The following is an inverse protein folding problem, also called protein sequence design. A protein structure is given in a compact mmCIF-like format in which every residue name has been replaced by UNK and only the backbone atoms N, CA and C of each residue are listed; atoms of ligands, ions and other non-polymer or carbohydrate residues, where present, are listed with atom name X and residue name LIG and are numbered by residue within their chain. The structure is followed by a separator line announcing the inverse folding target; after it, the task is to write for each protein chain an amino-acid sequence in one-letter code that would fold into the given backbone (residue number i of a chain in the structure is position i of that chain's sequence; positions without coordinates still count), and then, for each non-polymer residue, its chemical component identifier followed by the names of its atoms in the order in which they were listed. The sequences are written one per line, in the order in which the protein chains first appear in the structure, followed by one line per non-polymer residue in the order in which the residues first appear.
data_IF_823871868519
#
_entry.id   IF_823871868519
#
_cell.length_a   1.000
_cell.length_b   1.000
_cell.length_c   1.000
_cell.angle_alpha   90.00
_cell.angle_beta   90.00
_cell.angle_gamma   90.00
#
_symmetry.space_group_name_H-M   'P 1'
#
loop_
_entity.id
_entity.type
_entity.pdbx_description
1 polymer ?
#
# COMPACT_ATOMS: atom_id res chain seq x y z
N UNK A 1 -19.22 -20.55 17.78
CA UNK A 1 -18.22 -20.98 16.53
C UNK A 1 -18.68 -20.06 15.75
N UNK A 2 -17.99 -19.05 14.95
CA UNK A 2 -18.03 -18.91 13.92
C UNK A 2 -17.42 -19.12 12.31
N UNK A 3 -18.41 -19.68 11.43
CA UNK A 3 -17.86 -19.98 10.33
C UNK A 3 -17.15 -19.23 9.39
N UNK A 4 -16.22 -19.12 9.54
CA UNK A 4 -15.09 -17.69 8.80
C UNK A 4 -14.67 -18.92 6.99
N UNK A 5 -15.31 -18.19 6.45
CA UNK A 5 -14.89 -18.12 4.73
C UNK A 5 -13.14 -18.46 4.69
N UNK A 6 -12.66 -19.62 4.11
CA UNK A 6 -11.38 -19.99 3.45
C UNK A 6 -11.23 -18.46 2.75
N UNK A 7 -12.01 -18.31 2.01
CA UNK A 7 -12.15 -17.73 0.46
C UNK A 7 -11.47 -16.01 0.99
N UNK A 8 -12.20 -15.42 2.38
CA UNK A 8 -11.94 -14.32 3.50
C UNK A 8 -10.34 -14.61 3.53
N UNK A 9 -10.52 -15.66 4.27
CA UNK A 9 -9.22 -15.80 4.97
C UNK A 9 -8.00 -15.88 3.99
N UNK A 10 -7.65 -16.39 2.70
CA UNK A 10 -6.92 -15.76 1.64
C UNK A 10 -6.66 -15.06 1.32
N UNK A 11 -7.93 -14.07 1.01
CA UNK A 11 -8.25 -12.74 0.37
C UNK A 11 -7.68 -11.50 1.34
N UNK A 12 -7.33 -12.01 2.70
CA UNK A 12 -6.99 -11.16 3.88
C UNK A 12 -5.41 -11.20 3.61
N UNK A 13 -5.04 -12.66 3.95
CA UNK A 13 -3.75 -12.98 3.92
C UNK A 13 -2.86 -12.48 2.58
N UNK A 14 -3.98 -12.50 0.76
CA UNK A 14 -3.15 -11.44 -0.01
C UNK A 14 -2.79 -10.09 0.10
N UNK A 15 -3.93 -9.40 0.68
CA UNK A 15 -3.76 -8.31 0.85
C UNK A 15 -2.45 -7.59 1.73
N UNK A 16 -2.28 -8.76 2.47
CA UNK A 16 -1.21 -8.16 3.89
C UNK A 16 -0.09 -9.04 2.97
N UNK A 17 -0.34 -9.44 2.31
CA UNK A 17 1.29 -9.88 1.49
C UNK A 17 1.36 -8.67 0.62
N UNK A 18 0.63 -8.12 -0.08
CA UNK A 18 0.96 -6.47 -1.15
C UNK A 18 1.10 -5.77 0.28
N UNK A 19 0.59 -5.51 1.22
CA UNK A 19 1.06 -4.18 1.99
C UNK A 19 2.87 -4.62 2.69
N UNK A 20 2.42 -5.88 2.72
CA UNK A 20 4.30 -5.99 3.55
C UNK A 20 4.78 -6.25 2.33
N UNK A 21 4.92 -6.34 0.69
CA UNK A 21 5.62 -5.97 -0.21
C UNK A 21 5.70 -4.30 -0.43
N UNK A 22 4.30 -4.04 0.13
CA UNK A 22 4.48 -2.34 -0.67
C UNK A 22 5.48 -1.52 0.43
N UNK A 23 5.54 -2.11 2.28
CA UNK A 23 6.17 -1.29 2.91
C UNK A 23 7.52 -1.40 2.86
N UNK A 24 7.92 -2.94 2.60
CA UNK A 24 9.42 -3.48 1.77
C UNK A 24 10.33 -2.23 1.23
N UNK A 25 9.31 -2.26 -0.28
CA UNK A 25 9.74 -1.45 -1.19
C UNK A 25 9.43 0.08 -0.54
N UNK A 26 9.11 0.47 -0.10
CA UNK A 26 9.24 1.82 0.49
C UNK A 26 10.31 1.85 1.74
N UNK A 27 10.80 1.02 2.06
CA UNK A 27 11.81 1.35 3.04
C UNK A 27 13.05 2.00 1.91
N UNK A 28 13.08 0.82 1.09
CA UNK A 28 14.60 1.46 0.06
C UNK A 28 14.33 2.65 -0.70
N UNK A 29 12.80 3.10 -1.31
CA UNK A 29 12.80 4.20 -1.91
C UNK A 29 12.22 5.54 -0.79
N UNK A 30 12.29 5.21 0.60
CA UNK A 30 12.45 6.55 1.15
C UNK A 30 14.09 6.36 1.38
N UNK A 31 14.67 5.55 1.56
CA UNK A 31 16.24 6.23 1.66
C UNK A 31 16.73 6.35 0.45
N UNK A 32 16.47 5.70 -0.36
CA UNK A 32 16.97 6.80 -2.24
C UNK A 32 16.72 8.50 -1.82
N UNK A 33 15.53 8.46 -1.49
CA UNK A 33 15.18 10.00 -1.65
C UNK A 33 15.65 10.52 -0.76
N UNK A 34 15.91 10.16 0.30
CA UNK A 34 16.40 11.09 1.29
C UNK A 34 17.94 11.39 1.24
N UNK A 35 18.99 10.06 0.55
CA UNK A 35 19.87 10.14 -0.09
C UNK A 35 19.96 10.92 -1.01
N UNK A 36 19.57 11.52 -1.94
CA UNK A 36 19.87 12.07 -3.22
C UNK A 36 18.68 13.87 -2.91
N UNK A 37 18.72 14.11 -1.73
CA UNK A 37 18.57 15.15 -1.02
C UNK A 37 17.14 15.94 -0.90
N UNK A 38 15.68 14.81 -1.55
CA UNK A 38 14.57 15.40 -1.57
C UNK A 38 13.65 14.87 -0.13
N UNK A 39 14.10 15.75 0.37
CA UNK A 39 13.35 15.60 1.80
C UNK A 39 11.71 15.98 2.04
N UNK A 40 11.29 16.45 1.35
CA UNK A 40 10.08 16.35 1.46
C UNK A 40 9.25 14.99 0.54
N UNK A 41 9.58 14.62 -0.71
CA UNK A 41 9.48 13.43 -1.44
C UNK A 41 9.37 12.47 -0.18
N UNK A 42 10.81 12.00 0.67
CA UNK A 42 11.00 11.42 1.53
C UNK A 42 9.72 11.36 2.78
N UNK A 43 9.62 12.65 3.16
CA UNK A 43 8.38 12.57 4.35
C UNK A 43 7.30 11.71 3.55
N UNK A 44 6.96 12.15 2.62
CA UNK A 44 5.42 11.91 1.95
C UNK A 44 5.31 10.63 1.74
N UNK A 45 6.81 9.94 1.14
CA UNK A 45 6.54 8.35 1.15
C UNK A 45 6.65 7.76 3.09
N UNK A 46 7.52 8.68 3.84
CA UNK A 46 7.28 8.24 5.02
C UNK A 46 6.10 7.85 5.72
N UNK A 47 4.93 8.95 5.17
CA UNK A 47 3.81 9.19 6.25
C UNK A 47 2.90 7.90 5.17
N UNK A 48 3.18 7.71 4.15
CA UNK A 48 2.35 6.80 3.22
C UNK A 48 3.04 4.92 4.07
N UNK A 49 4.10 4.94 4.25
CA UNK A 49 4.32 3.69 5.60
C UNK A 49 4.01 3.50 6.69
N UNK A 50 3.76 4.91 7.49
CA UNK A 50 2.92 5.03 8.92
C UNK A 50 1.44 4.23 8.50
N UNK A 51 1.12 4.70 7.56
CA UNK A 51 -0.46 4.36 7.21
C UNK A 51 -0.53 2.65 7.05
N UNK A 52 0.13 2.39 5.86
CA UNK A 52 0.47 0.93 5.76
C UNK A 52 0.70 0.06 7.05
N UNK A 53 1.71 0.37 7.64
CA UNK A 53 1.55 -0.18 9.24
C UNK A 53 0.58 -0.76 9.57
N UNK A 54 0.19 0.82 10.05
CA UNK A 54 -1.14 0.78 11.21
C UNK A 54 -2.16 -0.48 10.28
N UNK A 55 -2.31 -0.64 9.04
CA UNK A 55 -3.59 -1.22 8.24
C UNK A 55 -2.81 -3.07 8.35
N UNK A 56 -1.65 -3.17 8.40
CA UNK A 56 -1.06 -4.40 8.46
C UNK A 56 -1.33 -5.22 9.67
N UNK A 57 -1.15 -4.08 11.06
CA UNK A 57 -1.33 -3.99 12.47
C UNK A 57 -2.84 -4.98 12.36
N UNK A 58 -3.67 -4.07 12.02
CA UNK A 58 -5.20 -4.07 11.79
C UNK A 58 -5.45 -5.59 11.11
N UNK A 59 -5.41 -5.89 10.17
CA UNK A 59 -5.31 -6.60 9.27
C UNK A 59 -4.82 -8.08 10.07
N UNK A 60 -3.17 -8.06 10.54
CA UNK A 60 -3.30 -9.21 11.28
C UNK A 60 -4.09 -9.63 12.70
N UNK A 61 -4.71 -8.32 13.15
CA UNK A 61 -5.26 -8.52 14.48
C UNK A 61 -6.80 -9.03 14.02
N UNK A 62 -7.61 -9.04 12.95
CA UNK A 62 -8.36 -9.71 12.55
C UNK A 62 -8.76 -10.75 11.96
N UNK A 63 -7.10 -10.87 11.62
CA UNK A 63 -7.18 -12.81 10.93
C UNK A 63 -7.54 -13.49 12.63
N UNK A 64 -6.64 -13.04 13.55
CA UNK A 64 -6.74 -13.62 14.77
C UNK A 64 -7.46 -13.47 15.62
N UNK A 65 -8.22 -12.70 15.74
CA UNK A 65 -9.53 -12.62 16.11
C UNK A 65 -10.58 -13.67 15.33
N UNK A 66 -10.59 -14.22 14.19
CA UNK A 66 -11.54 -15.15 13.51
C UNK A 66 -10.35 -16.46 13.77
N UNK A 67 -9.29 -16.60 14.22
CA UNK A 67 -8.56 -17.33 14.34
C UNK A 67 -8.34 -18.48 13.40
N UNK A 68 -7.96 -17.47 12.51
CA UNK A 68 -7.30 -17.68 11.56
C UNK A 68 -5.74 -18.09 11.59
N UNK A 69 -5.25 -18.17 10.73
CA UNK A 69 -3.57 -17.97 10.48
C UNK A 69 -2.79 -16.74 9.43
N UNK A 70 -1.86 -16.03 9.99
CA UNK A 70 -1.20 -15.32 9.73
C UNK A 70 0.08 -15.34 8.44
N UNK A 71 -0.17 -15.03 7.31
CA UNK A 71 1.22 -14.98 6.87
C UNK A 71 1.91 -13.86 6.43
N UNK A 72 2.84 -13.93 6.78
CA UNK A 72 3.99 -12.45 6.91
C UNK A 72 4.96 -13.15 6.06
N UNK A 73 4.95 -14.22 5.58
CA UNK A 73 6.32 -15.01 5.11
C UNK A 73 6.82 -14.80 3.75
N UNK A 74 5.59 -14.59 2.97
CA UNK A 74 5.16 -14.40 1.67
C UNK A 74 5.29 -12.79 1.83
N UNK A 75 6.64 -12.24 0.61
CA UNK A 75 7.02 -10.54 0.24
C UNK A 75 6.99 -11.19 -1.33
N UNK A 76 6.22 -9.90 -2.10
CA UNK A 76 6.50 -9.88 -3.65
C UNK A 76 7.18 -9.66 -4.07
N UNK A 77 7.42 -9.43 -5.51
CA UNK A 77 8.93 -9.11 -6.13
C UNK A 77 8.81 -7.49 -5.70
N UNK A 78 9.51 -6.62 -5.66
CA UNK A 78 10.21 -5.24 -4.89
C UNK A 78 10.58 -5.18 -6.85
N UNK A 79 9.97 -4.09 -7.07
CA UNK A 79 10.27 -3.02 -7.92
C UNK A 79 10.79 -1.90 -7.64
N UNK A 80 12.63 -1.35 -7.20
CA UNK A 80 12.70 -0.48 -6.48
C UNK A 80 13.27 0.48 -8.30
N UNK A 81 12.62 1.19 -8.13
CA UNK A 81 13.17 2.61 -9.28
C UNK A 81 14.53 3.05 -9.27
N UNK A 82 15.12 2.91 -10.36
CA UNK A 82 16.17 3.62 -10.62
C UNK A 82 16.22 5.53 -10.44
N UNK A 83 15.24 6.13 -11.06
CA UNK A 83 14.57 7.31 -10.86
C UNK A 83 13.94 7.96 -10.13
N UNK A 84 13.19 8.77 -9.43
CA UNK A 84 12.13 9.46 -8.60
C UNK A 84 10.87 8.99 -9.81
N UNK A 85 10.89 9.51 -10.99
CA UNK A 85 10.12 8.91 -11.68
C UNK A 85 9.13 6.95 -11.57
N UNK A 86 10.66 6.28 -11.49
CA UNK A 86 10.31 4.71 -11.56
C UNK A 86 9.77 4.85 -10.26
N UNK A 87 10.19 5.76 -9.08
CA UNK A 87 9.93 4.91 -7.93
C UNK A 87 8.10 5.29 -7.88
N UNK A 88 7.75 6.97 -8.29
CA UNK A 88 6.53 7.03 -8.25
C UNK A 88 5.57 5.85 -8.79
N UNK A 89 5.98 5.24 -9.85
CA UNK A 89 5.32 4.21 -10.92
C UNK A 89 5.53 3.17 -10.49
N UNK A 90 6.42 2.33 -9.70
CA UNK A 90 6.46 1.27 -8.87
C UNK A 90 5.62 1.13 -7.56
N UNK A 91 5.37 2.42 -6.54
CA UNK A 91 4.67 2.54 -5.48
C UNK A 91 3.25 2.37 -6.49
N UNK A 92 2.72 3.33 -7.16
CA UNK A 92 1.89 3.21 -8.07
C UNK A 92 1.31 2.10 -8.22
N UNK A 93 1.83 1.27 -8.63
CA UNK A 93 1.78 0.30 -9.36
C UNK A 93 1.03 -0.47 -8.08
N UNK A 94 2.19 -1.19 -6.35
CA UNK A 94 0.74 -1.57 -5.53
C UNK A 94 -0.13 -1.01 -4.82
N UNK A 95 0.13 0.30 -4.98
CA UNK A 95 -1.47 1.14 -4.30
C UNK A 95 -2.52 0.16 -5.24
N UNK A 96 -2.81 0.53 -6.59
CA UNK A 96 -3.66 0.33 -6.94
C UNK A 96 -4.08 -1.43 -7.20
N UNK A 97 -3.05 -2.10 -7.34
CA UNK A 97 -3.00 -3.42 -6.55
C UNK A 97 -3.58 -3.83 -5.42
N UNK A 98 -3.34 -3.02 -4.08
CA UNK A 98 -4.02 -2.97 -2.79
C UNK A 98 -5.58 -2.53 -3.13
N UNK A 99 -6.23 -1.14 -4.00
CA UNK A 99 -6.81 -1.26 -4.48
C UNK A 99 -8.35 -1.92 -5.30
N UNK A 100 -7.73 -2.73 -6.01
CA UNK A 100 -8.12 -3.59 -6.94
C UNK A 100 -8.39 -4.82 -5.57
N UNK A 101 -7.57 -5.24 -4.83
CA UNK A 101 -7.98 -6.68 -3.66
C UNK A 101 -8.98 -5.89 -2.71
N UNK A 102 -9.52 -4.78 -2.17
CA UNK A 102 -10.10 -4.06 -1.50
C UNK A 102 -11.20 -4.72 -1.81
N UNK A 103 -11.65 -4.07 -3.32
CA UNK A 103 -13.05 -3.98 -3.93
C UNK A 103 -13.20 -5.88 -3.78
N UNK A 104 -12.39 -6.48 -4.30
CA UNK A 104 -12.73 -8.44 -4.51
C UNK A 104 -12.75 -8.65 -3.42
N UNK A 105 -12.26 -8.44 -2.06
CA UNK A 105 -12.69 -8.66 -0.66
C UNK A 105 -13.66 -8.35 -0.27
N UNK A 106 -14.35 -6.97 -0.67
CA UNK A 106 -15.51 -6.53 -0.28
C UNK A 106 -16.56 -6.96 -0.68
N UNK A 107 -16.56 -7.58 -2.02
CA UNK A 107 -17.77 -8.50 -2.84
C UNK A 107 -18.11 -9.99 -2.44
N UNK A 108 -16.86 -10.14 -1.25
CA UNK A 108 -17.08 -11.67 -0.92
C UNK A 108 -18.12 -11.93 -0.18
N UNK A 109 -18.69 -12.95 -0.11
CA UNK A 109 -20.07 -13.37 0.40
C UNK A 109 -19.56 -13.95 1.92
N UNK A 110 -20.24 -13.67 2.80
CA UNK A 110 -20.31 -13.99 4.20
C UNK A 110 -19.22 -12.84 4.57
N UNK A 111 -18.71 -12.17 4.35
CA UNK A 111 -18.24 -11.42 5.19
C UNK A 111 -18.65 -10.40 6.13
N UNK A 112 -18.03 -10.14 7.53
CA UNK A 112 -18.16 -9.99 8.46
C UNK A 112 -18.41 -8.54 8.80
N UNK A 113 -19.50 -7.86 8.84
CA UNK A 113 -19.68 -6.17 9.05
C UNK A 113 -17.72 -5.66 9.45
N UNK A 114 -17.22 -6.11 10.64
CA UNK A 114 -16.03 -5.53 11.45
C UNK A 114 -14.69 -5.56 10.15
N UNK A 115 -15.13 -7.19 9.67
CA UNK A 115 -13.96 -6.92 8.69
C UNK A 115 -14.21 -5.84 6.74
N UNK A 116 -15.57 -5.98 6.95
CA UNK A 116 -15.46 -5.06 5.93
C UNK A 116 -15.29 -3.62 6.53
N UNK A 117 -15.89 -2.82 7.22
CA UNK A 117 -15.35 -1.62 8.07
C UNK A 117 -14.01 -1.31 7.77
N UNK A 118 -12.99 -2.38 8.05
CA UNK A 118 -11.64 -2.18 7.48
C UNK A 118 -11.25 -2.26 6.13
N UNK A 119 -11.50 -3.09 5.74
CA UNK A 119 -11.35 -3.62 4.40
C UNK A 119 -11.89 -1.72 3.26
N UNK A 120 -12.91 -1.33 4.05
CA UNK A 120 -13.63 0.14 3.00
C UNK A 120 -12.20 1.52 3.69
N UNK A 121 -12.12 1.26 5.10
CA UNK A 121 -11.03 2.10 5.53
C UNK A 121 -9.55 1.99 4.84
N UNK A 122 -9.16 0.66 4.74
CA UNK A 122 -7.75 0.58 3.81
C UNK A 122 -8.02 0.93 2.32
N UNK A 123 -9.58 0.46 1.74
CA UNK A 123 -9.40 1.17 0.39
C UNK A 123 -9.40 2.47 0.02
N UNK A 124 -9.82 3.51 1.22
CA UNK A 124 -9.96 4.99 1.25
C UNK A 124 -8.86 5.53 1.38
N UNK A 125 -7.72 4.70 2.53
CA UNK A 125 -6.64 5.08 2.67
C UNK A 125 -5.47 5.07 1.64
N UNK A 126 -6.04 3.81 0.63
CA UNK A 126 -4.96 3.15 -0.58
C UNK A 126 -5.60 3.78 -1.94
N UNK A 127 -6.72 4.35 -1.77
CA UNK A 127 -7.34 4.67 -3.61
C UNK A 127 -6.67 6.31 -2.61
N UNK A 128 -6.60 7.26 -2.17
CA UNK A 128 -6.19 8.68 -1.51
C UNK A 128 -4.38 8.32 -1.98
N UNK A 129 -3.32 7.54 -1.87
CA UNK A 129 -1.98 6.77 -1.99
C UNK A 129 -2.21 6.80 -3.18
N UNK A 130 -2.78 6.19 -4.20
CA UNK A 130 -2.33 6.00 -5.30
C UNK A 130 -3.57 7.55 -6.22
N UNK A 131 -4.18 8.17 -5.91
CA UNK A 131 -4.41 9.18 -6.22
C UNK A 131 -3.00 10.31 -6.25
N UNK A 132 -1.91 10.43 -4.79
CA UNK A 132 -1.15 11.18 -4.97
C UNK A 132 -0.17 10.67 -5.66
N UNK A 133 0.35 9.24 -6.32
CA UNK A 133 0.78 9.44 -7.52
C UNK A 133 0.73 9.86 -8.39
N UNK A 134 -0.39 9.29 -9.01
CA UNK A 134 -0.98 9.61 -9.88
C UNK A 134 -1.22 11.19 -10.15
N UNK A 135 -1.00 11.97 -9.11
CA UNK A 135 -0.98 13.55 -9.22
C UNK A 135 0.57 14.00 -9.31
N UNK A 136 1.39 13.25 -8.49
CA UNK A 136 2.90 13.54 -8.66
C UNK A 136 3.26 13.46 -10.37
N UNK A 137 2.97 12.02 -10.90
CA UNK A 137 3.12 11.75 -12.44
C UNK A 137 3.13 12.58 -13.01
N UNK A 138 1.30 13.13 -13.33
CA UNK A 138 1.14 14.27 -13.66
C UNK A 138 1.57 15.32 -13.96
N UNK A 139 2.19 16.04 -12.97
CA UNK A 139 2.90 17.24 -12.78
C UNK A 139 4.27 16.91 -13.55
N UNK A 140 5.21 15.61 -13.11
CA UNK A 140 6.28 15.85 -13.81
C UNK A 140 6.06 15.65 -15.18
N UNK A 141 4.81 15.20 -16.16
CA UNK A 141 4.52 15.02 -17.44
C UNK A 141 3.98 16.49 -17.79
N UNK A 142 4.03 17.06 -17.08
CA UNK A 142 3.82 18.72 -17.71
C UNK A 142 4.93 19.24 -17.13
N UNK A 143 5.60 19.60 -16.11
CA UNK A 143 6.67 20.41 -15.77
C UNK A 143 8.06 19.85 -16.26
N UNK A 144 7.97 18.43 -16.25
CA UNK A 144 9.58 17.73 -16.25
C UNK A 144 9.99 17.59 -14.84
N UNK A 145 10.92 16.45 -14.79
CA UNK A 145 11.40 16.09 -13.63
C UNK A 145 12.04 16.84 -12.88
N UNK A 146 12.72 17.91 -14.02
CA UNK A 146 13.93 18.61 -12.83
C UNK A 146 13.22 19.47 -12.20
N UNK A 147 11.99 20.29 -12.89
CA UNK A 147 11.03 21.43 -12.10
C UNK A 147 10.31 20.66 -10.91
N UNK A 148 9.93 19.85 -11.62
CA UNK A 148 8.98 19.09 -10.60
C UNK A 148 9.80 18.69 -8.71
N UNK A 149 11.39 18.48 -9.17
CA UNK A 149 11.74 18.07 -8.19
C UNK A 149 12.60 19.09 -7.45
N UNK A 150 12.81 20.32 -7.99
CA UNK A 150 12.86 21.58 -7.04
C UNK A 150 12.02 21.98 -6.15
N UNK A 151 10.65 21.59 -5.83
CA UNK A 151 9.83 21.79 -4.98
C UNK A 151 9.59 20.54 -3.60
N UNK A 152 10.56 19.51 -4.35
CA UNK A 152 10.40 18.10 -3.19
C UNK A 152 11.89 18.22 -2.22
N UNK A 153 12.46 18.90 -1.84
CA UNK A 153 13.88 19.29 -1.76
C UNK A 153 13.59 19.81 0.18
#
# INVERSE_FOLDING_TARGET
MTLVSSELVEGINQLLQVLTTALQQLRVHRAKTRVWGYNRLHDQLTAHAVKLADFQDALIARLLVMDAHVDLQNVGRLRIGQTVEDILASERGLALESVQLCQRLHETSRIDVFTRVLIEKLALSEDERLQSYDQSLELIRQLGTPQFLSTRC
#
